data_IF_079248202642
#
_entry.id   IF_079248202642
#
_cell.length_a   1.000
_cell.length_b   1.000
_cell.length_c   1.000
_cell.angle_alpha   90.00
_cell.angle_beta   90.00
_cell.angle_gamma   90.00
#
_symmetry.space_group_name_H-M   'P 1'
#
loop_
_entity.id
_entity.type
_entity.pdbx_description
1 polymer ?
#
# COMPACT_ATOMS: atom_id res chain seq x y z
N UNK A 1 -22.03 -8.62 -65.83
CA UNK A 1 -22.22 -8.30 -64.63
C UNK A 1 -22.06 -8.84 -63.50
N UNK A 2 -22.25 -7.73 -62.60
CA UNK A 2 -22.42 -7.44 -61.02
C UNK A 2 -22.00 -9.03 -60.11
N UNK A 3 -21.06 -9.30 -59.40
CA UNK A 3 -21.73 -9.14 -58.22
C UNK A 3 -20.48 -10.11 -57.18
N UNK A 4 -20.00 -9.23 -55.73
CA UNK A 4 -19.07 -10.39 -55.00
C UNK A 4 -18.66 -9.22 -53.86
N UNK A 5 -18.56 -7.98 -53.92
CA UNK A 5 -17.85 -7.14 -52.75
C UNK A 5 -19.04 -7.45 -51.45
N UNK A 6 -18.79 -8.92 -50.79
CA UNK A 6 -19.16 -9.10 -49.50
C UNK A 6 -18.14 -9.86 -48.86
N UNK A 7 -16.94 -8.93 -48.57
CA UNK A 7 -16.46 -9.66 -47.18
C UNK A 7 -15.46 -8.64 -46.16
N UNK A 8 -16.50 -7.44 -46.41
CA UNK A 8 -15.68 -6.08 -45.46
C UNK A 8 -16.34 -5.92 -44.04
N UNK A 9 -17.28 -6.88 -43.84
CA UNK A 9 -18.14 -6.45 -42.31
C UNK A 9 -17.84 -7.26 -41.24
N UNK A 10 -16.78 -8.14 -41.28
CA UNK A 10 -16.71 -8.98 -40.01
C UNK A 10 -15.53 -8.99 -39.02
N UNK A 11 -14.50 -7.32 -39.43
CA UNK A 11 -13.47 -6.88 -38.97
C UNK A 11 -13.72 -6.14 -37.75
N UNK A 12 -14.81 -5.56 -37.97
CA UNK A 12 -14.59 -4.10 -36.79
C UNK A 12 -14.88 -4.56 -35.03
N UNK A 13 -15.83 -5.97 -34.57
CA UNK A 13 -15.49 -6.32 -33.21
C UNK A 13 -14.45 -6.27 -32.25
N UNK A 14 -13.60 -6.74 -33.13
CA UNK A 14 -12.57 -7.31 -32.45
C UNK A 14 -11.13 -5.50 -32.35
N UNK A 15 -11.26 -5.00 -33.11
CA UNK A 15 -10.55 -3.90 -33.02
C UNK A 15 -11.44 -2.93 -31.53
N UNK A 16 -12.88 -2.84 -31.62
CA UNK A 16 -12.59 -1.81 -30.55
C UNK A 16 -12.46 -2.40 -28.94
N UNK A 17 -13.21 -3.64 -29.18
CA UNK A 17 -12.30 -4.64 -27.82
C UNK A 17 -11.17 -4.72 -27.62
N UNK A 18 -9.89 -5.00 -28.35
CA UNK A 18 -9.09 -4.59 -28.46
C UNK A 18 -8.39 -3.34 -27.91
N UNK A 19 -8.94 -2.26 -28.08
CA UNK A 19 -8.26 -0.91 -27.93
C UNK A 19 -9.25 0.09 -26.33
N UNK A 20 -10.28 -0.90 -26.45
CA UNK A 20 -11.02 -0.68 -24.92
C UNK A 20 -9.63 -1.56 -23.72
N UNK A 21 -9.09 -2.74 -24.20
CA UNK A 21 -8.50 -3.55 -23.33
C UNK A 21 -6.80 -2.73 -23.33
N UNK A 22 -6.69 -2.08 -24.65
CA UNK A 22 -5.58 -1.71 -24.39
C UNK A 22 -5.36 -0.53 -23.70
N UNK A 23 -6.55 0.49 -23.65
CA UNK A 23 -6.93 1.67 -23.30
C UNK A 23 -6.85 1.62 -21.87
N UNK A 24 -7.67 0.30 -21.19
CA UNK A 24 -7.89 0.32 -19.69
C UNK A 24 -6.48 -0.17 -19.25
N UNK A 25 -5.79 -1.08 -20.03
CA UNK A 25 -4.26 -1.34 -19.94
C UNK A 25 -3.64 -0.06 -19.26
N UNK A 26 -3.46 0.79 -20.01
CA UNK A 26 -2.76 1.63 -20.07
C UNK A 26 -3.40 2.66 -18.66
N UNK A 27 -4.80 2.58 -18.83
CA UNK A 27 -5.45 3.68 -17.69
C UNK A 27 -4.88 3.28 -16.09
N UNK A 28 -4.87 1.89 -16.30
CA UNK A 28 -4.86 1.12 -15.05
C UNK A 28 -3.18 0.97 -14.30
N UNK A 29 -2.16 0.81 -15.34
CA UNK A 29 -1.04 0.72 -15.03
C UNK A 29 -0.21 1.94 -14.67
N UNK A 30 -1.17 3.46 -15.45
CA UNK A 30 -0.91 4.73 -14.53
C UNK A 30 -1.11 5.08 -13.47
N UNK A 31 -2.25 4.36 -12.95
CA UNK A 31 -3.31 4.63 -11.76
C UNK A 31 -2.03 3.98 -10.43
N UNK A 32 -1.85 2.97 -11.11
CA UNK A 32 -0.49 2.18 -10.14
C UNK A 32 0.84 2.41 -10.26
N UNK A 33 0.98 2.94 -11.37
CA UNK A 33 2.31 3.76 -10.82
C UNK A 33 2.14 5.35 -9.91
N UNK A 34 0.97 6.16 -10.42
CA UNK A 34 1.10 6.85 -9.61
C UNK A 34 1.20 6.73 -8.10
N UNK A 35 0.15 5.54 -7.97
CA UNK A 35 -0.04 5.10 -6.85
C UNK A 35 1.63 5.03 -5.68
N UNK A 36 2.17 4.11 -6.48
CA UNK A 36 3.07 3.49 -5.74
C UNK A 36 4.40 4.84 -5.56
N UNK A 37 4.36 5.96 -6.78
CA UNK A 37 5.01 7.03 -6.51
C UNK A 37 4.91 7.65 -5.10
N UNK A 38 3.40 8.15 -5.39
CA UNK A 38 2.69 8.83 -4.60
C UNK A 38 2.61 8.28 -2.71
N UNK A 39 2.04 6.66 -2.79
CA UNK A 39 2.68 6.14 -1.03
C UNK A 39 4.04 5.79 -0.91
N UNK A 40 5.74 6.00 -1.63
CA UNK A 40 6.82 6.01 -1.68
C UNK A 40 7.11 6.89 -0.35
N UNK A 41 6.30 8.14 -0.77
CA UNK A 41 7.18 9.00 0.58
C UNK A 41 6.72 8.40 2.19
N UNK A 42 5.82 7.67 2.17
CA UNK A 42 5.23 6.90 3.56
C UNK A 42 6.12 5.72 3.81
N UNK A 43 6.28 4.92 2.70
CA UNK A 43 7.45 3.88 2.95
C UNK A 43 8.55 4.51 3.48
N UNK A 44 9.04 5.22 2.61
CA UNK A 44 10.63 5.82 3.53
C UNK A 44 10.55 6.42 4.84
N UNK A 45 9.42 6.86 5.17
CA UNK A 45 8.91 7.77 6.46
C UNK A 45 8.98 6.38 7.74
N UNK A 46 8.22 5.23 7.50
CA UNK A 46 7.78 4.43 7.94
C UNK A 46 9.00 3.32 7.86
N UNK A 47 9.85 2.90 7.06
CA UNK A 47 10.81 2.76 7.36
C UNK A 47 12.72 2.67 8.08
N UNK A 48 12.34 4.71 8.09
CA UNK A 48 13.23 5.48 8.92
C UNK A 48 13.24 5.75 10.22
N UNK A 49 11.45 5.26 10.62
CA UNK A 49 11.62 5.07 11.87
C UNK A 49 11.63 3.67 12.36
N UNK A 50 11.52 2.78 11.77
CA UNK A 50 11.50 1.41 12.58
C UNK A 50 13.36 1.11 12.82
N UNK A 51 13.83 1.69 11.41
CA UNK A 51 15.51 1.48 11.33
C UNK A 51 15.91 1.94 12.76
N UNK A 52 15.58 3.49 12.94
CA UNK A 52 15.64 3.94 14.54
C UNK A 52 15.31 3.43 15.59
N UNK A 53 13.81 2.91 15.47
CA UNK A 53 13.63 2.16 16.63
C UNK A 53 14.70 1.06 16.95
N UNK A 54 14.70 -0.23 15.49
CA UNK A 54 15.84 -0.89 15.91
C UNK A 54 17.26 -0.78 16.51
N UNK A 55 17.87 0.39 16.35
CA UNK A 55 19.19 0.86 16.44
C UNK A 55 18.66 1.32 17.98
N UNK A 56 17.42 1.99 18.46
CA UNK A 56 17.53 2.32 19.73
C UNK A 56 17.51 0.67 20.67
N UNK A 57 16.60 -0.28 20.44
CA UNK A 57 16.52 -1.18 21.07
C UNK A 57 17.91 -1.68 20.87
N UNK A 58 18.77 -1.57 19.96
CA UNK A 58 20.24 -2.44 20.14
C UNK A 58 21.14 -1.39 21.22
N UNK A 59 21.52 0.13 20.89
CA UNK A 59 22.39 0.50 21.35
C UNK A 59 21.90 1.80 22.52
N UNK A 60 20.42 2.13 22.91
CA UNK A 60 19.80 2.81 23.49
C UNK A 60 19.78 1.99 24.89
N UNK A 61 19.42 3.33 26.10
CA UNK A 61 19.06 2.86 27.20
C UNK A 61 17.43 2.44 27.21
N UNK A 62 16.66 1.96 28.07
CA UNK A 62 15.53 1.56 28.00
C UNK A 62 14.50 3.13 28.13
N UNK A 63 15.11 3.90 28.65
CA UNK A 63 14.70 5.11 28.98
C UNK A 63 14.71 5.95 27.51
N UNK A 64 15.53 5.89 27.03
CA UNK A 64 15.77 7.10 25.63
C UNK A 64 15.35 6.00 24.59
N UNK A 65 14.67 4.83 24.38
CA UNK A 65 13.58 3.78 23.90
C UNK A 65 12.48 4.34 24.07
N UNK A 66 12.40 4.91 25.26
CA UNK A 66 10.29 4.76 25.53
C UNK A 66 10.49 5.94 25.70
N UNK A 67 11.18 7.47 25.91
CA UNK A 67 11.39 8.60 25.18
C UNK A 67 11.17 8.47 23.55
N UNK A 68 11.86 7.93 23.03
CA UNK A 68 11.60 8.52 20.72
C UNK A 68 10.47 7.43 20.93
N UNK A 69 9.97 6.50 21.46
CA UNK A 69 8.73 5.65 21.14
C UNK A 69 7.57 6.56 21.79
N UNK A 70 7.43 7.16 22.65
CA UNK A 70 6.61 8.41 22.64
C UNK A 70 6.60 9.39 22.15
N UNK A 71 7.34 10.09 21.93
CA UNK A 71 7.60 11.58 21.57
C UNK A 71 8.40 11.73 19.94
N UNK A 72 8.29 10.88 18.88
CA UNK A 72 9.20 10.87 18.11
C UNK A 72 8.14 9.84 17.16
N UNK A 73 8.20 8.20 17.91
CA UNK A 73 7.78 7.47 16.46
C UNK A 73 6.37 7.61 16.33
N UNK A 74 5.36 7.21 17.45
CA UNK A 74 3.94 7.38 17.63
C UNK A 74 3.85 8.39 16.80
N UNK A 75 4.16 9.69 17.22
CA UNK A 75 3.53 10.71 16.79
C UNK A 75 3.51 11.11 15.07
N UNK A 76 5.32 10.63 14.84
CA UNK A 76 5.30 10.47 12.97
C UNK A 76 4.31 9.23 12.73
N UNK A 77 3.84 8.28 12.80
CA UNK A 77 3.69 7.18 12.81
C UNK A 77 1.93 7.40 12.70
N UNK A 78 1.90 8.61 13.42
CA UNK A 78 0.42 9.09 13.51
C UNK A 78 0.04 10.06 12.88
N UNK A 79 0.76 11.12 11.99
CA UNK A 79 0.71 12.16 11.05
C UNK A 79 0.87 11.42 9.70
N UNK A 80 1.97 10.34 9.63
CA UNK A 80 1.61 9.55 8.53
C UNK A 80 0.47 8.74 8.34
N UNK A 81 0.06 8.39 9.13
CA UNK A 81 -0.89 7.51 8.93
C UNK A 81 -2.69 8.27 8.63
N UNK A 82 -2.33 9.74 9.12
CA UNK A 82 -3.76 10.74 8.72
C UNK A 82 -3.52 10.68 7.33
N UNK A 83 -2.21 11.32 6.81
CA UNK A 83 -2.08 11.48 5.39
C UNK A 83 -1.90 10.59 4.62
N UNK A 84 -1.83 9.41 4.73
CA UNK A 84 -2.26 8.01 3.97
C UNK A 84 -3.76 8.22 3.90
N UNK A 85 -4.14 8.18 4.84
CA UNK A 85 -5.66 8.04 5.38
C UNK A 85 -6.49 9.26 4.59
N UNK A 86 -5.68 10.52 4.18
CA UNK A 86 -6.48 11.40 3.35
C UNK A 86 -6.03 11.17 1.92
N UNK A 87 -5.37 10.69 1.69
CA UNK A 87 -4.73 9.66 0.22
C UNK A 87 -5.48 8.98 -0.15
N UNK A 88 -5.84 8.42 0.43
CA UNK A 88 -7.16 7.26 0.03
C UNK A 88 -8.36 7.49 -0.09
N UNK A 89 -8.81 8.60 0.38
CA UNK A 89 -9.99 9.02 -0.05
C UNK A 89 -10.11 9.43 -1.44
N UNK A 90 -8.83 10.04 -2.29
CA UNK A 90 -8.71 10.25 -3.54
C UNK A 90 -8.35 9.17 -4.52
N UNK A 91 -8.41 7.78 -4.34
CA UNK A 91 -8.26 6.79 -4.73
C UNK A 91 -9.61 6.38 -6.04
N UNK A 92 -9.26 6.92 -7.18
CA UNK A 92 -10.28 6.44 -8.25
C UNK A 92 -10.37 5.20 -8.46
N UNK A 93 -9.52 4.04 -8.39
CA UNK A 93 -9.51 2.71 -8.43
C UNK A 93 -10.16 1.71 -7.41
N UNK A 94 -11.34 1.18 -7.18
CA UNK A 94 -11.82 0.76 -5.97
C UNK A 94 -11.16 -0.34 -5.62
N UNK A 95 -10.55 -1.10 -6.67
CA UNK A 95 -9.62 -2.24 -6.51
C UNK A 95 -8.36 -1.67 -5.21
N UNK A 96 -7.63 -0.86 -6.24
CA UNK A 96 -6.53 -0.24 -5.03
C UNK A 96 -6.87 0.30 -4.23
N UNK A 97 -8.12 1.00 -3.71
CA UNK A 97 -8.46 1.84 -2.40
C UNK A 97 -8.47 0.55 -1.71
N UNK A 98 -9.31 0.09 -1.97
CA UNK A 98 -9.89 -1.26 -1.27
C UNK A 98 -8.53 -1.77 -0.50
N UNK A 99 -7.31 -2.01 -1.46
CA UNK A 99 -5.71 -2.69 -0.94
C UNK A 99 -4.86 -1.32 0.19
N UNK A 100 -4.94 -0.17 -0.19
CA UNK A 100 -4.74 0.66 0.76
C UNK A 100 -5.59 1.03 1.85
N UNK A 101 -6.41 0.72 1.79
CA UNK A 101 -7.12 0.36 3.49
C UNK A 101 -6.79 -0.49 4.46
N UNK A 102 -5.87 -1.38 3.74
CA UNK A 102 -5.43 -2.56 4.36
C UNK A 102 -3.72 -2.08 4.96
N UNK A 103 -2.90 -1.50 4.30
CA UNK A 103 -2.39 -1.05 4.70
C UNK A 103 -2.42 0.23 5.95
N UNK A 104 -3.11 0.99 5.64
CA UNK A 104 -3.69 1.82 6.28
C UNK A 104 -3.73 1.70 7.75
N UNK A 105 -4.66 0.29 7.81
CA UNK A 105 -5.19 -0.51 8.76
C UNK A 105 -3.90 -1.06 9.22
N UNK A 106 -2.91 -2.02 8.90
CA UNK A 106 -1.55 -2.30 9.14
C UNK A 106 -0.89 -1.51 9.89
N UNK A 107 -0.54 0.11 9.40
CA UNK A 107 0.01 0.74 10.48
C UNK A 107 -0.74 1.83 11.69
N UNK A 108 -2.46 1.47 11.58
CA UNK A 108 -3.14 1.27 12.94
C UNK A 108 -2.77 0.53 13.68
N UNK A 109 -2.26 -0.68 13.92
CA UNK A 109 -2.00 -2.13 14.18
C UNK A 109 -0.68 -1.67 14.73
N UNK A 110 0.23 -1.32 14.12
CA UNK A 110 1.34 -1.15 14.60
C UNK A 110 1.22 0.18 15.69
N UNK A 111 0.93 1.10 15.31
CA UNK A 111 0.38 2.38 16.64
C UNK A 111 -0.17 1.74 17.71
N UNK A 112 -1.06 1.03 17.80
CA UNK A 112 -2.03 0.58 18.55
C UNK A 112 -1.09 -0.49 19.55
N UNK A 113 -0.33 -1.38 19.01
CA UNK A 113 1.01 -2.31 19.44
C UNK A 113 2.03 -1.27 20.31
N UNK A 114 2.58 0.00 20.23
CA UNK A 114 3.39 0.94 20.36
C UNK A 114 2.55 1.47 21.84
N UNK A 115 1.45 1.53 22.24
CA UNK A 115 0.57 2.17 23.03
C UNK A 115 0.24 1.31 23.86
N UNK A 116 0.02 0.16 23.33
CA UNK A 116 -0.22 -0.90 24.77
C UNK A 116 1.45 -1.41 25.41
N UNK A 117 2.55 -1.41 24.80
CA UNK A 117 3.67 -1.80 24.82
C UNK A 117 4.41 -0.49 26.12
N UNK A 118 3.79 0.91 25.70
CA UNK A 118 4.18 1.82 26.52
C UNK A 118 3.19 1.54 27.96
N UNK A 119 1.90 1.17 27.90
CA UNK A 119 1.22 1.01 28.99
C UNK A 119 1.05 -0.67 29.60
N UNK A 120 2.21 -0.97 29.56
CA UNK A 120 2.92 -2.39 29.73
C UNK A 120 1.91 -3.37 29.75
N UNK A 121 1.22 -3.50 28.85
CA UNK A 121 0.08 -4.23 28.40
C UNK A 121 0.83 -5.55 27.02
N UNK A 122 1.69 -5.92 27.48
CA UNK A 122 2.83 -6.79 26.82
C UNK A 122 1.92 -7.85 25.65
N UNK A 123 1.17 -8.13 26.09
CA UNK A 123 -0.02 -9.45 25.47
C UNK A 123 -0.39 -8.65 24.42
N UNK A 124 -1.18 -7.73 24.49
CA UNK A 124 -1.77 -7.12 23.67
C UNK A 124 -1.06 -6.17 22.54
N UNK A 125 0.06 -6.08 22.76
CA UNK A 125 0.80 -5.67 22.21
C UNK A 125 1.25 -6.44 20.81
N UNK A 126 1.56 -7.11 21.78
CA UNK A 126 2.42 -8.76 20.74
C UNK A 126 1.01 -8.94 20.02
N UNK A 127 -0.14 -8.79 20.37
CA UNK A 127 -1.46 -9.41 19.55
C UNK A 127 -1.58 -8.42 18.21
N UNK A 128 -1.32 -6.91 18.47
CA UNK A 128 -1.28 -6.20 17.83
C UNK A 128 -0.14 -5.61 16.49
N UNK A 129 1.28 -6.05 17.03
CA UNK A 129 2.34 -6.67 15.95
C UNK A 129 2.05 -7.81 15.13
N UNK A 130 1.29 -8.69 15.41
CA UNK A 130 1.03 -10.10 14.90
C UNK A 130 -0.03 -9.14 14.10
N UNK A 131 -0.67 -9.03 14.45
CA UNK A 131 -2.03 -8.27 12.98
C UNK A 131 -1.58 -7.84 12.33
N UNK A 132 -0.22 -6.40 12.47
CA UNK A 132 0.31 -5.69 11.66
C UNK A 132 0.78 -6.62 10.43
N UNK A 133 1.40 -7.83 11.06
CA UNK A 133 2.61 -8.38 10.28
C UNK A 133 1.74 -9.42 9.11
N UNK A 134 0.36 -9.83 9.61
CA UNK A 134 -0.69 -10.28 8.98
C UNK A 134 -1.27 -9.23 7.86
N UNK A 135 -1.36 -8.08 8.15
CA UNK A 135 -2.18 -7.28 7.32
C UNK A 135 -0.68 -6.64 6.57
N UNK A 136 0.20 -6.54 6.55
CA UNK A 136 0.84 -5.96 5.67
C UNK A 136 1.77 -6.97 4.71
N UNK A 137 1.50 -8.02 5.16
CA UNK A 137 1.62 -9.66 4.07
C UNK A 137 0.27 -9.87 3.01
N UNK A 138 -1.14 -9.04 3.48
CA UNK A 138 -2.34 -9.12 3.10
C UNK A 138 -1.98 -7.93 1.96
N UNK A 139 -1.65 -6.61 1.96
CA UNK A 139 -1.56 -5.65 1.77
C UNK A 139 -0.71 -6.01 0.26
N UNK A 140 0.59 -6.71 0.90
CA UNK A 140 1.94 -7.08 0.07
C UNK A 140 1.12 -7.53 -1.43
N UNK A 141 1.22 -9.36 -0.93
CA UNK A 141 0.44 -10.08 -1.77
C UNK A 141 -0.72 -9.58 -2.84
N UNK A 142 -2.03 -8.56 -2.45
CA UNK A 142 -3.05 -8.07 -3.17
C UNK A 142 -2.49 -7.01 -4.17
N UNK A 143 -1.48 -6.03 -3.85
CA UNK A 143 -1.36 -4.81 -4.41
C UNK A 143 -0.21 -5.52 -5.79
N UNK A 144 0.19 -6.83 -5.39
CA UNK A 144 1.11 -7.17 -6.38
C UNK A 144 0.59 -7.99 -7.15
N UNK A 145 -0.72 -8.75 -6.84
CA UNK A 145 -1.46 -9.41 -8.13
C UNK A 145 -2.33 -8.37 -8.82
N UNK A 146 -2.74 -7.20 -7.79
CA UNK A 146 -3.52 -5.95 -8.80
C UNK A 146 -2.39 -5.34 -9.83
N UNK A 147 -1.06 -5.37 -9.49
CA UNK A 147 -0.02 -4.35 -10.60
C UNK A 147 0.40 -5.71 -11.51
N UNK A 148 0.15 -6.83 -11.40
CA UNK A 148 0.74 -8.00 -12.16
C UNK A 148 -0.91 -8.12 -13.33
N UNK A 149 -1.85 -8.08 -12.71
CA UNK A 149 -2.89 -8.10 -13.44
C UNK A 149 -3.27 -6.98 -14.74
N UNK A 150 -2.62 -5.33 -14.26
CA UNK A 150 -2.54 -3.95 -14.42
C UNK A 150 -1.11 -4.03 -15.29
N UNK A 151 -0.28 -4.83 -15.48
CA UNK A 151 1.25 -5.12 -16.44
C UNK A 151 2.20 -3.54 -16.07
N UNK A 152 2.59 -4.42 -13.92
CA UNK A 152 3.31 -3.32 -13.41
C UNK A 152 3.75 -4.29 -12.96
N UNK A 153 5.04 -4.19 -12.74
CA UNK A 153 6.02 -4.77 -11.99
C UNK A 153 6.20 -4.28 -11.03
N UNK A 154 6.11 -4.62 -9.83
CA UNK A 154 6.81 -4.35 -8.49
C UNK A 154 7.40 -5.16 -7.93
N UNK A 155 8.86 -4.21 -7.25
CA UNK A 155 10.19 -4.74 -6.63
C UNK A 155 10.04 -4.21 -5.78
N UNK A 156 10.32 -5.76 -4.82
CA UNK A 156 9.85 -5.23 -2.85
C UNK A 156 11.33 -5.35 -2.71
N UNK A 157 12.10 -4.45 -1.74
CA UNK A 157 13.19 -4.35 -1.63
C UNK A 157 13.36 -5.22 -0.36
#
# INVERSE_FOLDING_TARGET
MKKGLYSLLAFIPLLIGGYFLFQSASANSEAMLTYLKDTHEYTIIFTDLLEQEASMMENGTEEEFFVFTKETLIPKLEEMQADSKAYGEGIEKKQLKDIHEIDVKAVEKYIEGQYAWLEGNYEEADAFFEEYDQLTGEYEEKLDKLAKKWAVEIEWE
#
